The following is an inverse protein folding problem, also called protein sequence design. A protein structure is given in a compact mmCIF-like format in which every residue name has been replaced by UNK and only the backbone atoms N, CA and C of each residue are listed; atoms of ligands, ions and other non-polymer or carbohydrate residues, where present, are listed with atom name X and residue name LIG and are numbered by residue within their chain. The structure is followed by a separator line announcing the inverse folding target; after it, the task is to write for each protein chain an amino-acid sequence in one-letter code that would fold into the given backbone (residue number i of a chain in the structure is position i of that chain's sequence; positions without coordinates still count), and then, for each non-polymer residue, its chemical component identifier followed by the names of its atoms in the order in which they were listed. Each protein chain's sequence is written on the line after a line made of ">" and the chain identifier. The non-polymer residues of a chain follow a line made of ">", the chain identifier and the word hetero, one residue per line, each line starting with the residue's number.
data_IF_654125690381
#
_entry.id   IF_654125690381
#
_cell.length_a   1.000
_cell.length_b   1.000
_cell.length_c   1.000
_cell.angle_alpha   90.00
_cell.angle_beta   90.00
_cell.angle_gamma   90.00
#
_symmetry.space_group_name_H-M   'P 1'
#
loop_
_entity.id
_entity.type
_entity.pdbx_description
1 polymer ?
#
# COMPACT_ATOMS: atom_id res chain seq x y z
N UNK A 1 -6.32 -17.04 -0.31
CA UNK A 1 -4.88 -16.12 -0.50
C UNK A 1 -5.88 -14.85 -1.47
N UNK A 2 -5.70 -13.94 -1.29
CA UNK A 2 -5.56 -12.74 -1.91
C UNK A 2 -4.53 -12.19 -3.25
N UNK A 3 -5.01 -12.42 -4.70
CA UNK A 3 -4.21 -12.23 -5.33
C UNK A 3 -2.59 -12.56 -4.81
N UNK A 4 -2.22 -14.15 -5.80
CA UNK A 4 -1.10 -14.38 -5.02
C UNK A 4 -0.11 -14.37 -6.33
N UNK A 5 -0.61 -14.41 -7.48
CA UNK A 5 0.01 -14.36 -8.94
C UNK A 5 0.31 -13.06 -8.74
N UNK A 6 -0.17 -11.84 -8.22
CA UNK A 6 0.41 -10.63 -8.28
C UNK A 6 1.58 -10.43 -7.14
N UNK A 7 1.61 -11.13 -6.14
CA UNK A 7 2.84 -11.33 -5.45
C UNK A 7 4.13 -11.75 -5.76
N UNK A 8 3.97 -13.18 -6.92
CA UNK A 8 4.74 -13.76 -7.15
C UNK A 8 5.21 -12.92 -8.67
N UNK A 9 4.67 -12.54 -9.37
CA UNK A 9 5.33 -11.74 -10.63
C UNK A 9 6.13 -10.60 -9.68
N UNK A 10 5.08 -9.52 -8.82
CA UNK A 10 6.40 -8.54 -7.81
C UNK A 10 7.81 -9.33 -7.65
N UNK A 11 7.89 -10.71 -6.64
CA UNK A 11 9.00 -11.54 -5.80
C UNK A 11 10.08 -11.62 -7.32
N UNK A 12 9.22 -12.39 -8.69
CA UNK A 12 10.40 -12.18 -10.11
C UNK A 12 10.88 -11.22 -10.03
N UNK A 13 10.42 -10.08 -10.55
CA UNK A 13 10.72 -8.68 -10.95
C UNK A 13 11.60 -8.19 -9.60
N UNK A 14 11.23 -8.28 -8.51
CA UNK A 14 13.10 -8.10 -7.36
C UNK A 14 13.78 -8.72 -7.66
N UNK A 15 13.65 -10.26 -7.57
CA UNK A 15 14.67 -11.30 -7.88
C UNK A 15 15.50 -10.84 -8.61
N UNK A 16 15.16 -10.46 -10.15
CA UNK A 16 15.70 -10.32 -11.34
C UNK A 16 16.48 -9.21 -11.37
N UNK A 17 16.03 -8.17 -10.85
CA UNK A 17 16.67 -6.38 -10.51
C UNK A 17 17.92 -6.90 -9.43
N UNK A 18 18.56 -7.59 -8.96
CA UNK A 18 19.31 -8.15 -8.08
C UNK A 18 19.59 -9.18 -8.47
N UNK A 19 19.56 -9.54 -9.68
CA UNK A 19 20.53 -10.74 -9.98
C UNK A 19 20.19 -12.60 -9.62
N UNK A 20 19.07 -12.55 -8.66
CA UNK A 20 18.37 -13.57 -8.08
C UNK A 20 17.90 -14.71 -9.52
N UNK A 21 17.94 -15.94 -9.21
CA UNK A 21 17.17 -16.52 -10.48
C UNK A 21 15.50 -16.56 -9.91
N UNK A 22 14.86 -16.33 -11.14
CA UNK A 22 13.68 -16.08 -11.33
C UNK A 22 13.33 -17.81 -10.90
N UNK A 23 11.83 -17.76 -11.23
CA UNK A 23 11.09 -19.42 -10.47
C UNK A 23 9.44 -19.04 -11.26
N UNK A 24 9.23 -20.31 -11.34
CA UNK A 24 7.80 -20.65 -11.81
C UNK A 24 6.71 -19.65 -10.15
N UNK A 25 5.92 -18.67 -10.70
CA UNK A 25 5.09 -18.24 -9.77
C UNK A 25 4.04 -19.12 -9.23
N UNK A 26 3.17 -19.96 -10.37
CA UNK A 26 2.36 -20.85 -10.07
C UNK A 26 2.66 -22.17 -8.88
N UNK A 27 4.08 -22.34 -9.35
CA UNK A 27 4.55 -23.57 -8.62
C UNK A 27 4.42 -23.03 -7.14
N UNK A 28 5.15 -22.23 -6.97
CA UNK A 28 5.50 -21.70 -5.74
C UNK A 28 4.18 -20.88 -4.80
N UNK A 29 3.36 -21.00 -5.22
CA UNK A 29 1.95 -20.76 -5.32
C UNK A 29 1.17 -22.02 -4.51
N UNK A 30 1.85 -22.29 -5.55
CA UNK A 30 0.97 -24.43 -4.99
C UNK A 30 1.90 -24.84 -3.60
N UNK A 31 3.39 -24.71 -3.55
CA UNK A 31 4.13 -25.02 -2.61
C UNK A 31 3.30 -24.07 -0.99
N UNK A 32 3.16 -22.83 -0.95
CA UNK A 32 2.49 -21.94 -0.11
C UNK A 32 1.43 -22.64 0.02
N UNK A 33 0.58 -22.88 -0.62
CA UNK A 33 -1.19 -23.76 -0.17
C UNK A 33 -0.72 -25.22 0.28
N UNK A 34 0.08 -25.83 -0.01
CA UNK A 34 0.74 -27.35 0.82
C UNK A 34 0.91 -26.41 2.60
N UNK A 35 2.23 -25.52 2.68
CA UNK A 35 2.14 -24.47 4.18
C UNK A 35 1.35 -24.69 4.45
N UNK A 36 0.19 -23.54 4.00
CA UNK A 36 -1.04 -23.14 4.87
C UNK A 36 -1.83 -23.81 5.18
N UNK A 37 -1.98 -24.97 4.32
CA UNK A 37 -2.73 -26.63 4.65
C UNK A 37 -2.19 -27.36 5.75
N UNK A 38 -0.93 -27.39 6.20
CA UNK A 38 -0.17 -27.83 7.29
C UNK A 38 -0.52 -27.13 8.54
N UNK A 39 -0.38 -25.76 8.26
CA UNK A 39 -0.15 -24.87 9.41
C UNK A 39 -1.66 -24.22 9.45
N UNK A 40 -2.73 -25.00 8.70
CA UNK A 40 -4.22 -24.18 8.97
C UNK A 40 -4.75 -23.86 10.20
N UNK A 41 -4.09 -24.62 11.04
CA UNK A 41 -4.59 -24.34 12.83
C UNK A 41 -3.93 -23.15 13.25
N UNK A 42 -3.26 -22.09 12.68
CA UNK A 42 -2.68 -20.84 12.76
C UNK A 42 -3.40 -19.84 12.51
N UNK A 43 -4.21 -20.35 11.35
CA UNK A 43 -5.05 -19.05 11.01
C UNK A 43 -6.57 -18.75 11.93
N UNK A 44 -6.25 -17.15 12.21
CA UNK A 44 -7.58 -17.25 12.70
C UNK A 44 -8.70 -16.93 12.86
N UNK A 45 -10.22 -17.43 13.39
CA UNK A 45 -10.91 -17.43 12.96
C UNK A 45 -11.88 -16.52 13.31
N UNK A 46 -11.05 -15.37 14.42
CA UNK A 46 -11.56 -14.19 14.14
C UNK A 46 -11.68 -12.86 12.66
N UNK A 47 -12.90 -12.35 12.98
CA UNK A 47 -12.97 -11.34 11.91
C UNK A 47 -12.24 -9.74 12.31
N UNK A 48 -11.34 -9.72 10.68
CA UNK A 48 -10.50 -8.96 10.86
C UNK A 48 -8.93 -9.09 11.01
N UNK A 49 -9.19 -10.64 11.58
CA UNK A 49 -7.81 -11.59 11.72
C UNK A 49 -7.03 -12.20 10.26
N UNK A 50 -5.82 -12.33 10.20
CA UNK A 50 -5.40 -13.00 8.63
C UNK A 50 -3.99 -14.06 9.46
N UNK A 51 -4.21 -14.63 8.08
CA UNK A 51 -2.39 -15.68 8.22
C UNK A 51 -1.16 -14.69 7.08
N UNK A 52 -0.72 -13.80 7.91
CA UNK A 52 0.67 -13.20 6.96
C UNK A 52 1.36 -14.63 6.73
N UNK A 53 1.57 -14.03 5.23
CA UNK A 53 2.67 -15.12 4.57
C UNK A 53 4.12 -14.22 4.01
N UNK A 54 5.22 -14.42 4.12
CA UNK A 54 6.05 -13.87 4.38
C UNK A 54 7.04 -14.92 3.35
N UNK A 55 7.06 -15.13 2.00
CA UNK A 55 7.78 -15.64 1.24
C UNK A 55 8.83 -14.44 1.65
N UNK A 56 10.63 -15.14 1.08
CA UNK A 56 11.91 -14.39 1.38
C UNK A 56 12.84 -15.11 0.44
N UNK A 57 13.81 -14.42 -0.19
CA UNK A 57 14.72 -14.86 -1.28
C UNK A 57 15.66 -14.43 -1.12
N UNK A 58 16.65 -14.34 -0.76
CA UNK A 58 18.33 -13.97 -0.23
C UNK A 58 19.16 -15.01 -1.12
N UNK A 59 20.62 -14.12 -1.74
CA UNK A 59 21.58 -14.58 -2.31
C UNK A 59 22.28 -15.41 -0.97
N UNK A 60 22.93 -16.73 -1.05
CA UNK A 60 23.34 -17.75 0.52
C UNK A 60 25.06 -17.86 -0.08
N UNK A 61 25.84 -17.48 -1.15
CA UNK A 61 26.93 -17.72 -1.50
C UNK A 61 27.86 -17.62 -0.29
N UNK A 62 28.58 -18.36 -0.18
CA UNK A 62 30.26 -18.15 0.66
C UNK A 62 30.91 -17.15 -0.04
N UNK A 63 31.10 -15.97 -0.49
CA UNK A 63 31.96 -15.16 -0.81
C UNK A 63 31.71 -13.48 -0.65
N UNK A 64 32.79 -12.84 -0.37
CA UNK A 64 33.04 -11.70 -0.02
C UNK A 64 32.46 -10.70 -1.36
N UNK A 65 33.33 -10.94 -2.22
CA UNK A 65 32.90 -10.43 -3.75
C UNK A 65 31.72 -10.28 -4.31
N UNK A 66 31.63 -8.54 -4.64
CA UNK A 66 30.03 -8.56 -5.27
C UNK A 66 29.63 -8.90 -6.15
N UNK A 67 29.20 -10.02 -6.33
CA UNK A 67 28.95 -10.37 -7.84
C UNK A 67 27.67 -11.28 -7.97
N UNK A 68 26.79 -11.37 -8.88
CA UNK A 68 25.51 -12.24 -9.09
C UNK A 68 25.92 -13.35 -8.33
N UNK A 69 25.04 -13.69 -7.22
CA UNK A 69 25.08 -14.81 -6.75
C UNK A 69 24.87 -16.35 -7.13
N UNK A 70 25.58 -17.44 -6.94
CA UNK A 70 25.49 -18.69 -7.47
C UNK A 70 25.01 -19.74 -6.89
N UNK A 71 24.34 -19.37 -5.34
CA UNK A 71 23.64 -19.76 -4.15
C UNK A 71 22.66 -19.28 -3.88
N UNK A 72 21.06 -19.57 -3.61
CA UNK A 72 20.11 -17.91 -3.06
C UNK A 72 19.09 -19.76 -2.53
N UNK A 73 18.50 -18.90 -1.18
CA UNK A 73 17.18 -19.34 -0.64
C UNK A 73 16.30 -18.73 -1.15
N UNK A 74 15.15 -19.82 -0.98
CA UNK A 74 14.06 -18.59 -1.11
C UNK A 74 13.23 -19.66 0.01
N UNK A 75 12.48 -18.98 0.57
CA UNK A 75 12.04 -19.97 1.90
C UNK A 75 10.29 -18.69 2.53
N UNK A 76 9.41 -19.75 3.01
CA UNK A 76 8.04 -18.71 3.40
C UNK A 76 7.73 -19.60 5.04
N UNK A 77 8.11 -18.19 5.58
CA UNK A 77 7.50 -18.01 7.13
C UNK A 77 5.77 -17.46 7.01
N UNK A 78 5.07 -17.94 8.21
CA UNK A 78 3.35 -17.85 7.93
C UNK A 78 3.49 -17.11 9.55
N UNK A 79 2.71 -16.22 9.69
CA UNK A 79 2.28 -15.60 11.57
C UNK A 79 1.05 -15.07 11.46
N UNK A 80 -0.11 -15.53 12.38
CA UNK A 80 -0.91 -14.78 12.68
C UNK A 80 -1.26 -13.67 12.81
N UNK A 81 -1.86 -12.52 12.45
CA UNK A 81 -2.24 -11.20 12.41
C UNK A 81 -3.33 -10.23 13.24
N UNK A 82 -3.44 -10.21 13.73
CA UNK A 82 -4.63 -9.02 14.08
C UNK A 82 -4.88 -7.84 12.93
N UNK A 83 -6.18 -7.30 13.07
CA UNK A 83 -6.36 -6.30 12.50
C UNK A 83 -5.26 -4.73 13.17
N UNK A 84 -4.78 -4.50 12.50
CA UNK A 84 -3.77 -3.14 11.95
C UNK A 84 -3.90 -2.10 13.14
N UNK A 85 -5.54 -1.77 13.20
CA UNK A 85 -6.32 -0.73 14.41
C UNK A 85 -7.50 -1.61 15.30
N UNK A 86 -7.21 -2.61 16.37
CA UNK A 86 -7.88 -2.89 16.85
C UNK A 86 -9.38 -2.33 17.87
N UNK A 87 -9.48 -1.31 17.26
CA UNK A 87 -10.52 -0.26 18.14
C UNK A 87 -11.12 0.47 17.12
N UNK A 88 -11.12 -0.06 15.79
CA UNK A 88 -11.45 0.51 14.36
C UNK A 88 -10.81 1.13 14.05
N UNK A 89 -11.00 2.26 12.57
CA UNK A 89 -10.09 2.98 11.41
C UNK A 89 -9.65 4.08 12.16
N UNK A 90 -8.63 4.24 12.67
CA UNK A 90 -8.03 5.01 13.66
C UNK A 90 -7.26 5.62 12.52
N UNK A 91 -7.79 6.93 12.26
CA UNK A 91 -6.55 7.69 11.23
C UNK A 91 -5.15 8.11 11.83
N UNK A 92 -4.33 8.12 10.80
CA UNK A 92 -2.63 7.81 11.15
C UNK A 92 -2.13 8.92 10.85
N UNK A 93 -1.69 10.11 11.73
CA UNK A 93 -1.16 11.56 11.43
C UNK A 93 0.24 11.15 10.93
N UNK A 94 1.00 12.05 9.61
CA UNK A 94 1.85 11.48 9.46
C UNK A 94 2.84 12.52 9.67
N UNK A 95 4.25 12.23 9.07
CA UNK A 95 5.13 13.45 9.17
C UNK A 95 5.50 13.38 7.73
N UNK A 96 5.52 14.61 7.18
CA UNK A 96 5.91 14.97 5.38
C UNK A 96 7.39 15.62 5.59
N UNK A 97 8.14 14.13 5.42
CA UNK A 97 9.21 14.25 5.61
C UNK A 97 10.34 15.18 4.19
N UNK A 98 10.62 16.21 4.16
CA UNK A 98 11.10 16.75 3.56
C UNK A 98 13.58 16.62 3.57
N UNK A 99 13.71 15.98 4.47
CA UNK A 99 14.81 16.13 5.20
C UNK A 99 15.58 14.53 4.65
N UNK A 100 14.95 13.73 4.35
CA UNK A 100 15.01 12.04 3.65
C UNK A 100 14.03 12.23 2.82
N UNK A 101 14.71 11.41 1.62
CA UNK A 101 14.47 10.54 0.31
C UNK A 101 14.29 9.02 0.92
N UNK A 102 12.90 8.52 0.67
CA UNK A 102 13.20 7.22 0.63
C UNK A 102 12.94 6.04 -0.83
N UNK A 103 13.64 6.67 -1.67
CA UNK A 103 13.72 6.45 -3.11
C UNK A 103 14.27 7.62 -4.02
N UNK A 104 14.92 7.43 -4.98
CA UNK A 104 15.25 8.58 -6.22
C UNK A 104 15.21 7.67 -7.63
N UNK A 105 14.99 8.57 -8.79
CA UNK A 105 14.85 7.93 -9.69
C UNK A 105 16.33 7.18 -10.35
N UNK A 106 15.89 5.84 -11.08
CA UNK A 106 17.19 5.19 -11.39
C UNK A 106 17.26 4.17 -10.39
N UNK A 107 16.55 4.64 -9.03
CA UNK A 107 17.00 3.54 -7.67
C UNK A 107 16.56 2.61 -7.66
N UNK A 108 16.24 1.60 -6.27
CA UNK A 108 15.22 0.46 -6.28
C UNK A 108 14.16 0.36 -5.73
N UNK A 109 13.83 1.67 -5.40
CA UNK A 109 12.72 1.90 -4.62
C UNK A 109 11.01 1.24 -5.36
N UNK A 110 11.12 0.94 -6.13
CA UNK A 110 9.80 0.18 -7.08
C UNK A 110 10.13 -1.05 -6.94
N UNK A 111 10.92 -1.69 -6.36
CA UNK A 111 11.48 -3.48 -5.66
C UNK A 111 11.36 -3.88 -4.47
N UNK A 112 10.90 -4.95 -3.64
CA UNK A 112 10.46 -5.08 -2.59
C UNK A 112 12.16 -5.42 -1.65
N UNK A 113 12.59 -4.76 -2.15
CA UNK A 113 13.95 -4.84 -1.60
C UNK A 113 14.66 -4.58 0.22
N UNK A 114 14.90 -5.56 0.69
CA UNK A 114 15.04 -5.08 2.52
C UNK A 114 15.88 -3.96 2.39
N UNK A 115 17.27 -3.35 1.40
CA UNK A 115 17.78 -2.45 1.37
C UNK A 115 16.47 -0.41 1.30
N UNK A 116 15.80 -1.01 0.83
CA UNK A 116 14.60 -0.26 0.75
C UNK A 116 14.11 0.37 2.21
N UNK A 117 13.94 -0.66 3.63
CA UNK A 117 13.40 -0.17 4.60
C UNK A 117 13.98 0.13 5.38
N UNK A 118 15.56 -0.27 5.75
CA UNK A 118 16.40 0.40 6.75
C UNK A 118 17.01 0.97 6.60
N UNK A 119 17.12 2.40 5.64
CA UNK A 119 17.22 3.32 6.03
C UNK A 119 16.16 4.29 7.05
N UNK A 120 14.61 4.06 6.19
CA UNK A 120 13.41 4.51 6.65
C UNK A 120 13.31 4.55 8.65
N UNK A 121 14.21 3.35 9.07
CA UNK A 121 13.88 3.37 10.57
C UNK A 121 14.15 4.38 11.64
N UNK A 122 15.11 5.03 11.63
CA UNK A 122 15.40 6.25 11.93
C UNK A 122 14.70 7.04 11.83
N UNK A 123 14.44 7.33 10.20
CA UNK A 123 13.30 8.64 10.06
C UNK A 123 11.91 8.24 10.53
N UNK A 124 11.59 7.06 11.11
CA UNK A 124 10.53 6.27 11.57
C UNK A 124 10.41 6.80 13.11
N UNK A 125 11.91 6.61 13.59
CA UNK A 125 11.82 6.97 15.13
C UNK A 125 11.61 8.46 15.27
N UNK A 126 12.15 9.37 14.42
CA UNK A 126 12.34 10.49 14.49
C UNK A 126 10.73 11.23 14.64
N UNK A 127 9.78 10.37 13.16
CA UNK A 127 8.73 11.37 13.23
C UNK A 127 7.73 11.03 14.89
N UNK A 128 8.06 9.78 15.04
CA UNK A 128 7.40 8.82 16.45
C UNK A 128 7.58 10.61 17.33
N UNK A 129 9.01 10.41 17.80
CA UNK A 129 9.23 11.67 18.52
C UNK A 129 8.29 12.84 18.37
N UNK A 130 7.83 13.72 17.14
CA UNK A 130 7.13 14.67 17.07
C UNK A 130 5.54 14.43 17.26
N UNK A 131 5.12 12.96 17.55
CA UNK A 131 3.87 12.86 17.83
C UNK A 131 3.05 12.10 16.10
N UNK A 132 4.21 11.91 15.02
CA UNK A 132 3.17 11.14 14.24
C UNK A 132 3.53 9.42 13.88
N UNK A 133 2.64 9.09 13.53
CA UNK A 133 2.59 7.12 13.53
C UNK A 133 3.30 6.82 12.11
N UNK A 134 3.49 7.70 11.03
CA UNK A 134 4.35 7.56 9.46
C UNK A 134 4.92 8.58 9.00
N UNK A 135 5.89 8.45 8.09
CA UNK A 135 6.17 9.07 7.31
C UNK A 135 5.69 9.33 6.58
N UNK A 136 5.42 10.76 5.85
CA UNK A 136 4.89 10.78 4.10
C UNK A 136 5.90 11.14 3.72
N UNK A 137 6.81 10.11 2.71
CA UNK A 137 7.64 10.37 1.73
C UNK A 137 7.23 11.76 0.66
N UNK A 138 8.18 12.85 0.40
CA UNK A 138 8.05 13.51 -0.08
C UNK A 138 9.70 13.44 -1.39
N UNK A 139 9.15 13.58 -2.30
CA UNK A 139 10.30 13.90 -3.18
C UNK A 139 10.83 15.25 -3.79
N UNK A 140 11.81 15.68 -4.46
CA UNK A 140 12.24 16.75 -5.18
C UNK A 140 11.85 17.90 -4.48
N UNK A 141 12.33 19.14 -5.01
CA UNK A 141 11.96 20.48 -4.37
C UNK A 141 10.66 20.97 -4.32
N UNK A 142 10.40 20.14 -5.09
CA UNK A 142 8.85 20.49 -5.46
C UNK A 142 7.59 19.30 -4.22
N UNK A 143 7.90 18.86 -3.33
CA UNK A 143 8.02 18.05 -2.55
C UNK A 143 6.51 17.07 -3.12
N UNK A 144 7.28 16.34 -4.33
CA UNK A 144 5.90 15.13 -4.33
C UNK A 144 5.83 14.17 -3.50
N UNK A 145 4.49 14.16 -3.14
CA UNK A 145 3.90 12.69 -2.76
C UNK A 145 4.24 11.41 -3.26
N UNK A 146 5.16 10.23 -2.58
CA UNK A 146 5.19 8.98 -2.93
C UNK A 146 4.71 7.98 -2.20
N UNK A 147 4.70 7.79 -0.96
CA UNK A 147 4.31 6.92 -0.69
C UNK A 147 4.02 7.43 1.31
N UNK A 148 3.29 6.49 1.92
CA UNK A 148 2.90 6.57 3.19
C UNK A 148 3.94 5.46 3.98
N UNK A 149 4.68 5.74 4.89
CA UNK A 149 5.60 4.78 5.46
C UNK A 149 5.95 3.79 4.22
N UNK A 150 5.14 2.86 4.16
CA UNK A 150 5.43 1.48 3.40
C UNK A 150 3.87 0.72 2.26
N UNK A 151 3.07 1.72 2.32
CA UNK A 151 2.24 1.38 1.85
C UNK A 151 1.57 2.85 0.79
N UNK A 152 1.24 2.52 -0.43
CA UNK A 152 1.11 3.42 -1.74
C UNK A 152 0.06 4.52 -0.91
N UNK A 153 0.89 5.91 -1.50
CA UNK A 153 -0.78 7.25 -1.16
C UNK A 153 -1.69 7.23 -2.39
N UNK A 154 -2.62 7.46 -1.62
CA UNK A 154 -4.11 7.94 -2.42
C UNK A 154 -4.45 9.19 -1.68
N UNK A 155 -5.00 10.30 -2.67
CA UNK A 155 -5.61 11.77 -1.71
C UNK A 155 -7.18 11.60 -2.83
N UNK A 156 -8.47 12.49 -2.45
CA UNK A 156 -9.19 12.29 -3.05
C UNK A 156 -9.65 14.21 -3.05
N UNK A 157 -9.87 14.13 -4.26
CA UNK A 157 -10.15 15.84 -4.38
C UNK A 157 -11.75 15.69 -4.50
N UNK A 158 -12.11 17.18 -4.52
CA UNK A 158 -13.45 18.03 -5.02
C UNK A 158 -13.19 18.66 -5.77
N UNK A 159 -13.16 18.87 -7.30
CA UNK A 159 -13.24 19.77 -7.94
C UNK A 159 -14.30 21.16 -7.90
N UNK A 160 -14.11 22.25 -8.49
CA UNK A 160 -15.31 23.16 -8.14
C UNK A 160 -16.25 23.17 -9.15
N UNK A 161 -16.30 22.25 -10.14
CA UNK A 161 -17.19 22.09 -11.31
C UNK A 161 -17.91 20.15 -10.47
N UNK A 162 -17.89 19.82 -9.20
CA UNK A 162 -18.63 18.96 -8.85
C UNK A 162 -17.95 17.48 -8.97
N UNK A 163 -16.58 17.48 -9.95
CA UNK A 163 -16.08 15.76 -10.25
C UNK A 163 -15.56 15.92 -8.88
N UNK A 164 -15.39 14.44 -8.42
CA UNK A 164 -14.53 13.61 -7.34
C UNK A 164 -13.24 12.84 -7.86
N UNK A 165 -12.03 13.33 -7.73
CA UNK A 165 -11.19 12.90 -8.56
C UNK A 165 -9.97 11.79 -7.18
N UNK A 166 -10.33 10.48 -7.52
CA UNK A 166 -8.91 9.73 -6.36
C UNK A 166 -7.75 9.92 -7.62
N UNK A 167 -6.52 10.65 -7.14
CA UNK A 167 -5.39 10.51 -7.25
C UNK A 167 -4.14 9.47 -6.54
N UNK A 168 -3.24 9.22 -7.13
CA UNK A 168 -2.45 8.20 -6.29
C UNK A 168 -0.81 8.58 -7.63
N UNK A 169 0.11 8.85 -6.98
CA UNK A 169 1.32 8.75 -7.70
C UNK A 169 1.61 7.66 -8.39
N UNK A 170 2.27 8.10 -9.58
CA UNK A 170 2.66 7.27 -10.95
C UNK A 170 3.74 6.21 -10.80
N UNK A 171 3.92 4.98 -11.16
CA UNK A 171 4.54 4.09 -10.86
C UNK A 171 6.27 4.41 -11.97
N UNK A 172 6.61 5.55 -11.68
CA UNK A 172 7.48 6.23 -12.08
C UNK A 172 9.15 5.24 -11.69
N UNK A 173 8.90 4.28 -11.08
CA UNK A 173 10.01 3.89 -10.40
C UNK A 173 11.05 3.78 -9.31
N UNK A 174 10.25 5.10 -8.47
CA UNK A 174 10.49 5.23 -6.85
C UNK A 174 8.83 4.39 -6.57
N UNK A 175 8.00 4.20 -6.62
CA UNK A 175 7.06 3.72 -5.98
C UNK A 175 6.98 2.37 -6.11
N UNK A 176 6.70 1.51 -5.08
CA UNK A 176 6.64 0.27 -5.15
C UNK A 176 5.06 -0.07 -5.47
N UNK A 177 4.86 -0.71 -6.84
CA UNK A 177 3.59 -1.64 -7.53
C UNK A 177 3.13 -2.07 -6.18
N UNK A 178 2.01 -1.32 -5.17
CA UNK A 178 1.12 -1.90 -4.49
C UNK A 178 0.45 -3.32 -4.69
N UNK A 179 0.09 -4.42 -4.28
CA UNK A 179 -1.17 -5.37 -4.53
C UNK A 179 -2.51 -4.57 -4.39
N UNK A 180 -2.14 -3.64 -3.48
CA UNK A 180 -3.47 -3.02 -2.64
C UNK A 180 -3.73 -1.56 -3.18
N UNK A 181 -2.54 -0.88 -3.62
CA UNK A 181 -2.96 -0.06 -4.78
C UNK A 181 -3.04 -0.12 -6.01
N UNK A 182 -2.87 -1.13 -6.95
CA UNK A 182 -3.30 -1.64 -7.72
C UNK A 182 -5.03 -2.41 -8.14
N UNK A 183 -5.27 -2.65 -6.66
CA UNK A 183 -7.07 -3.61 -6.37
C UNK A 183 -8.38 -2.30 -6.29
N UNK A 184 -7.02 -1.10 -5.36
CA UNK A 184 -7.63 0.04 -4.94
C UNK A 184 -8.16 0.46 -6.85
N UNK A 185 -7.39 0.89 -7.62
CA UNK A 185 -7.18 1.32 -8.44
C UNK A 185 -8.30 0.64 -9.67
N UNK A 186 -8.11 -0.77 -9.68
CA UNK A 186 -9.33 -1.68 -10.46
C UNK A 186 -10.62 -1.27 -9.93
N UNK A 187 -11.03 -1.33 -8.69
CA UNK A 187 -12.10 -1.07 -8.46
C UNK A 187 -12.60 0.16 -8.08
N UNK A 188 -11.74 1.37 -8.29
CA UNK A 188 -12.38 2.76 -8.53
C UNK A 188 -12.61 3.19 -9.85
N UNK A 189 -12.24 2.45 -11.01
CA UNK A 189 -11.84 2.65 -12.14
C UNK A 189 -13.42 1.98 -13.04
N UNK A 190 -13.47 0.25 -12.26
CA UNK A 190 -14.48 -0.24 -12.37
C UNK A 190 -16.34 0.56 -11.65
N UNK A 191 -15.73 0.98 -10.82
CA UNK A 191 -17.05 2.66 -10.81
C UNK A 191 -16.74 3.74 -11.32
N UNK A 192 -15.76 4.09 -11.89
CA UNK A 192 -16.06 5.47 -12.65
C UNK A 192 -16.81 4.88 -13.92
N UNK A 193 -16.54 3.73 -14.41
CA UNK A 193 -17.20 3.33 -15.93
C UNK A 193 -18.50 3.01 -15.70
N UNK A 194 -18.77 2.87 -14.64
CA UNK A 194 -20.64 2.60 -14.46
C UNK A 194 -20.35 0.25 -14.81
N UNK A 195 -19.06 -0.15 -14.64
CA UNK A 195 -19.30 -1.35 -14.79
C UNK A 195 -19.28 -2.20 -13.30
N UNK A 196 -18.83 -1.61 -12.82
CA UNK A 196 -19.31 -2.26 -11.06
C UNK A 196 -19.73 -1.13 -10.06
N UNK A 197 -20.73 -0.62 -9.90
CA UNK A 197 -20.67 0.75 -9.37
C UNK A 197 -20.45 0.34 -7.67
N UNK A 198 -19.75 0.57 -6.99
CA UNK A 198 -19.72 0.30 -5.81
C UNK A 198 -20.76 1.37 -4.72
N UNK A 199 -21.32 0.53 -3.79
CA UNK A 199 -22.66 1.23 -2.89
C UNK A 199 -21.70 2.70 -1.86
N UNK A 200 -22.38 3.42 -1.75
CA UNK A 200 -21.84 4.97 -0.74
C UNK A 200 -20.88 4.98 -1.26
N UNK A 201 -20.25 5.09 -3.05
CA UNK A 201 -19.39 6.08 -3.25
C UNK A 201 -19.70 7.63 -3.30
N UNK A 202 -19.31 8.77 -3.68
CA UNK A 202 -19.33 9.90 -3.85
C UNK A 202 -20.66 9.73 -4.83
N UNK A 203 -21.83 10.73 -5.04
CA UNK A 203 -23.09 11.21 -6.28
C UNK A 203 -21.62 11.90 -7.16
N UNK A 204 -22.43 12.02 -8.71
CA UNK A 204 -21.70 12.24 -9.96
C UNK A 204 -20.43 12.14 -10.27
N UNK A 205 -19.81 12.87 -11.28
CA UNK A 205 -18.87 11.86 -12.27
C UNK A 205 -17.67 11.82 -10.78
N UNK A 206 -17.04 10.87 -11.30
CA UNK A 206 -16.04 10.58 -10.75
C UNK A 206 -14.84 9.79 -11.76
N UNK A 207 -13.35 10.25 -11.17
CA UNK A 207 -12.27 10.09 -11.81
C UNK A 207 -11.11 9.62 -11.29
N UNK A 208 -10.32 9.14 -12.29
CA UNK A 208 -9.38 7.83 -11.07
C UNK A 208 -8.14 8.27 -12.28
N UNK A 209 -7.22 8.99 -11.90
CA UNK A 209 -5.99 9.34 -12.23
C UNK A 209 -4.52 8.80 -11.52
N UNK A 210 -3.53 8.33 -12.36
CA UNK A 210 -2.44 8.00 -11.30
C UNK A 210 -1.55 9.25 -12.26
N UNK A 211 -0.89 10.46 -11.34
CA UNK A 211 -0.70 11.91 -12.23
C UNK A 211 0.23 11.96 -10.80
N UNK A 212 1.14 13.03 -10.68
CA UNK A 212 2.20 13.12 -9.30
C UNK A 212 1.13 14.23 -8.85
N UNK A 213 1.37 14.19 -7.80
CA UNK A 213 0.72 15.18 -6.40
C UNK A 213 1.95 15.57 -5.77
N UNK A 214 1.64 17.32 -5.07
CA UNK A 214 2.70 17.85 -4.92
C UNK A 214 2.18 18.20 -3.39
N UNK A 215 2.93 18.26 -2.32
CA UNK A 215 2.14 18.87 -1.06
C UNK A 215 1.19 20.48 -1.30
N UNK A 216 1.96 20.72 -1.96
CA UNK A 216 1.30 22.45 -2.27
C UNK A 216 0.30 21.89 -2.91
N UNK A 217 -0.36 21.37 -3.80
CA UNK A 217 -1.69 21.08 -4.17
C UNK A 217 -2.60 20.94 -3.21
N UNK A 218 -2.19 19.88 -1.75
CA UNK A 218 -2.66 18.82 -0.84
C UNK A 218 -3.18 20.50 -0.03
N UNK A 219 -1.84 21.42 0.14
CA UNK A 219 -2.36 22.14 1.18
C UNK A 219 -3.42 23.55 0.60
N UNK A 220 -3.30 23.58 -0.99
CA UNK A 220 -4.25 24.57 -1.57
C UNK A 220 -5.38 23.66 -1.57
N UNK A 221 -5.40 22.13 -1.84
CA UNK A 221 -6.65 21.99 -1.97
C UNK A 221 -7.52 22.26 -0.32
N UNK A 222 -7.00 21.78 0.45
CA UNK A 222 -7.68 22.17 1.77
C UNK A 222 -8.16 23.27 2.47
N UNK A 223 -7.39 24.46 2.14
CA UNK A 223 -7.55 25.49 1.97
C UNK A 223 -8.95 26.33 1.56
N UNK A 224 -9.04 25.34 0.47
CA UNK A 224 -10.18 25.46 -0.87
C UNK A 224 -11.55 24.61 -0.28
N UNK A 225 -11.25 23.97 1.01
CA UNK A 225 -12.49 23.03 0.74
C UNK A 225 -12.91 21.73 0.19
N UNK A 226 -12.12 21.87 -0.58
CA UNK A 226 -11.52 20.59 -2.08
C UNK A 226 -11.02 19.57 -1.44
N UNK A 227 -10.13 18.83 -0.46
CA UNK A 227 -9.58 17.86 -0.07
C UNK A 227 -10.43 16.94 0.57
N UNK A 228 -10.98 15.86 -0.31
CA UNK A 228 -11.82 15.11 0.75
C UNK A 228 -11.61 13.86 1.40
N UNK A 229 -10.09 13.28 1.58
CA UNK A 229 -9.62 12.41 2.08
C UNK A 229 -8.26 11.77 1.58
N UNK A 230 -7.18 11.22 2.56
CA UNK A 230 -6.22 10.85 2.45
C UNK A 230 -6.25 9.69 2.61
N UNK A 231 -5.11 8.97 2.41
CA UNK A 231 -5.38 7.25 2.88
C UNK A 231 -3.93 6.50 2.07
N UNK A 232 -3.49 5.81 2.91
CA UNK A 232 -2.13 5.24 2.67
C UNK A 232 -3.02 3.49 2.44
N UNK A 233 -2.75 2.74 1.13
CA UNK A 233 -2.93 1.45 1.15
C UNK A 233 -1.80 0.28 1.01
N UNK A 234 -2.18 -0.75 1.53
CA UNK A 234 -1.12 -2.00 1.92
C UNK A 234 -1.62 -2.66 1.98
N UNK A 235 -0.68 -3.90 2.23
CA UNK A 235 -1.19 -5.35 2.83
C UNK A 235 -1.91 -5.59 4.30
N UNK A 236 -1.00 -5.05 4.87
CA UNK A 236 -1.08 -5.10 6.64
C UNK A 236 -2.46 -4.01 6.79
N UNK A 237 -2.76 -2.92 6.52
CA UNK A 237 -3.94 -2.07 7.26
C UNK A 237 -5.49 -2.17 5.75
N UNK A 238 -5.22 -2.95 4.43
CA UNK A 238 -5.59 -2.59 3.52
C UNK A 238 -6.08 -1.01 3.19
N UNK A 239 -6.39 -0.18 4.01
CA UNK A 239 -6.53 0.95 3.69
C UNK A 239 -6.48 1.79 5.19
N UNK A 240 -5.46 2.92 5.30
CA UNK A 240 -5.53 3.54 6.22
C UNK A 240 -5.61 4.83 6.35
N UNK A 241 -6.45 5.78 6.26
CA UNK A 241 -6.99 6.78 6.78
C UNK A 241 -5.88 7.78 7.61
N UNK A 242 -6.20 9.05 7.13
CA UNK A 242 -5.25 10.12 7.36
C UNK A 242 -5.69 11.14 7.96
N UNK A 243 -5.44 11.76 8.99
CA UNK A 243 -6.04 12.80 9.93
C UNK A 243 -5.30 13.93 9.69
N UNK A 244 -4.25 13.67 9.70
CA UNK A 244 -3.06 14.58 9.81
C UNK A 244 -2.19 14.61 9.00
N UNK A 245 -1.09 16.00 8.58
CA UNK A 245 0.18 15.63 7.79
C UNK A 245 0.59 17.11 8.44
N UNK A 246 1.68 16.84 9.08
CA UNK A 246 2.97 17.43 9.67
C UNK A 246 3.81 18.27 8.61
N UNK A 247 3.63 19.20 8.10
CA UNK A 247 4.46 20.04 6.65
C UNK A 247 4.72 21.13 6.94
N UNK A 248 6.11 20.97 7.15
CA UNK A 248 6.71 22.98 7.33
C UNK A 248 6.43 23.31 8.39
N UNK A 249 6.48 22.83 9.44
CA UNK A 249 6.22 23.25 10.47
C UNK A 249 4.86 23.86 11.07
N UNK A 250 3.83 23.19 9.98
CA UNK A 250 2.54 23.18 10.83
C UNK A 250 1.59 21.84 10.20
N UNK A 251 0.64 21.73 10.62
CA UNK A 251 -0.50 20.41 10.87
C UNK A 251 -1.58 21.09 9.86
N UNK A 252 -1.47 20.47 9.08
CA UNK A 252 -2.35 19.98 7.78
C UNK A 252 -3.24 19.11 8.48
N UNK A 253 -4.67 19.33 8.52
CA UNK A 253 -5.79 18.49 9.12
C UNK A 253 -6.36 17.95 7.78
N UNK A 254 -6.69 16.69 7.74
CA UNK A 254 -7.35 16.22 6.71
C UNK A 254 -8.50 15.47 6.86
N UNK A 255 -9.41 15.78 6.38
CA UNK A 255 -10.98 15.66 6.61
C UNK A 255 -11.27 14.08 6.75
N UNK A 256 -11.99 13.71 7.75
CA UNK A 256 -11.98 12.06 8.11
C UNK A 256 -13.75 12.04 8.35
N UNK A 257 -14.31 11.03 8.19
CA UNK A 257 -15.53 10.75 8.57
C UNK A 257 -15.65 10.24 10.32
N UNK A 258 -16.80 10.24 10.53
CA UNK A 258 -17.26 9.48 12.53
C UNK A 258 -16.30 8.64 12.74
N UNK A 259 -16.40 7.54 12.03
CA UNK A 259 -15.49 6.37 12.56
C UNK A 259 -13.91 6.69 11.78
N UNK A 260 -13.39 8.06 11.37
CA UNK A 260 -12.23 7.83 10.51
C UNK A 260 -12.00 7.57 9.07
N UNK A 261 -12.82 6.99 8.32
CA UNK A 261 -12.76 6.84 6.82
C UNK A 261 -13.60 7.81 6.27
N UNK A 262 -13.14 7.96 5.35
CA UNK A 262 -13.80 9.20 4.04
C UNK A 262 -14.94 7.58 3.23
N UNK A 263 -15.69 8.93 2.66
CA UNK A 263 -16.58 8.61 1.88
C UNK A 263 -15.77 7.61 0.61
N UNK A 264 -14.67 7.80 0.21
CA UNK A 264 -14.29 6.81 -1.32
C UNK A 264 -13.42 5.54 -0.79
N UNK A 265 -12.18 6.26 0.59
CA UNK A 265 -12.07 5.19 1.00
C UNK A 265 -12.76 3.71 1.43
N UNK A 266 -13.80 3.95 2.35
CA UNK A 266 -15.06 2.99 2.80
C UNK A 266 -15.54 2.79 1.89
N UNK A 267 -15.99 2.56 0.86
CA UNK A 267 -16.51 1.85 -0.08
C UNK A 267 -15.66 0.85 -0.67
N UNK A 268 -14.71 1.25 -0.90
CA UNK A 268 -13.29 0.65 -1.85
C UNK A 268 -12.99 -0.79 -0.26
N UNK A 269 -12.47 -0.15 0.58
CA UNK A 269 -12.55 -1.37 1.51
C UNK A 269 -13.28 -2.07 1.60
N UNK A 270 -14.68 -2.19 2.25
CA UNK A 270 -15.82 -2.72 2.33
C UNK A 270 -15.72 -3.92 0.97
N UNK A 271 -15.60 -3.33 -0.20
CA UNK A 271 -15.16 -4.16 -1.56
C UNK A 271 -14.63 -5.00 -1.41
N UNK A 272 -12.84 -4.90 -0.92
CA UNK A 272 -11.89 -5.39 -0.28
C UNK A 272 -11.89 -6.81 0.28
N UNK A 273 -12.21 -5.99 1.35
CA UNK A 273 -12.58 -7.18 2.34
C UNK A 273 -13.53 -8.22 2.24
N UNK A 274 -14.64 -7.34 1.67
CA UNK A 274 -15.43 -8.55 1.10
C UNK A 274 -14.99 -9.92 0.32
N UNK A 275 -14.14 -9.48 -0.65
CA UNK A 275 -13.36 -10.27 -1.74
C UNK A 275 -12.27 -11.21 -0.92
N UNK A 276 -11.25 -10.23 0.16
CA UNK A 276 -10.54 -11.03 0.43
C UNK A 276 -10.99 -12.18 1.61
N UNK A 277 -12.45 -12.06 2.48
CA UNK A 277 -13.03 -13.05 2.92
C UNK A 277 -14.06 -14.06 2.38
N UNK A 278 -13.91 -13.87 1.20
CA UNK A 278 -15.00 -15.07 0.43
C UNK A 278 -16.40 -14.29 0.67
N UNK A 279 -16.74 -13.15 1.24
CA UNK A 279 -18.24 -12.80 1.25
C UNK A 279 -18.39 -12.39 -0.13
N UNK A 280 -17.71 -11.85 -0.61
CA UNK A 280 -17.60 -11.49 -2.22
C UNK A 280 -17.18 -12.25 -2.82
N UNK A 281 -17.79 -12.80 -3.81
CA UNK A 281 -17.19 -14.19 -4.87
C UNK A 281 -16.49 -13.25 -5.86
N UNK A 282 -15.05 -13.44 -6.43
CA UNK A 282 -13.99 -12.78 -6.71
C UNK A 282 -12.89 -13.82 -7.65
N UNK A 283 -12.11 -13.12 -8.90
CA UNK A 283 -11.24 -14.46 -9.34
C UNK A 283 -10.03 -14.08 -8.33
N UNK A 284 -10.14 -13.05 -7.32
CA UNK A 284 -8.77 -12.30 -6.57
C UNK A 284 -8.36 -12.90 -5.65
N UNK A 285 -9.34 -13.75 -5.31
CA UNK A 285 -9.68 -14.76 -4.03
C UNK A 285 -9.58 -16.26 -4.43
N UNK A 286 -8.67 -16.59 -4.32
CA UNK A 286 -7.91 -17.88 -4.71
C UNK A 286 -7.60 -18.63 -3.93
N UNK A 287 -8.66 -19.67 -3.28
CA UNK A 287 -9.03 -20.94 -2.36
C UNK A 287 -7.49 -21.29 -2.16
N UNK A 288 -7.78 -22.36 -1.23
CA UNK A 288 -6.06 -23.35 -0.17
C UNK A 288 -7.29 -24.39 0.09
N UNK A 289 -7.38 -24.94 -1.66
CA UNK A 289 -8.47 -26.04 -1.87
C UNK A 289 -7.49 -27.52 -1.28
#
# INVERSE_FOLDING_TARGET
>A
MFRPDMNMKRMNRTAQRIALPTFDGNAVIELIKQLIRIDKHWIPDKEGYSLYIRPTFIGTQAALGIAPPREALLFVICSPVGPYYPQGFKPVALYGTTEHSRAAPGGIGAYKLGANYAPGVMVQKEAAKKGYVQNLWLHGPDHHITEVGTMNAFVVFKHSDGVTEIVTPPLDGMILPGVTRDSVLALARDHASGKTPLKGMPEGKFIVNERPVTMKEVVEAAEKGQLVEFFGTGTAAVISPVDRIGYLGQDLHIPVGADGMGPVSRPVWKQLVGIQTGKIPHPWSVLVD
#
